data_IF_767919272659
#
_entry.id   IF_767919272659
#
_cell.length_a   1.000
_cell.length_b   1.000
_cell.length_c   1.000
_cell.angle_alpha   90.00
_cell.angle_beta   90.00
_cell.angle_gamma   90.00
#
_symmetry.space_group_name_H-M   'P 1'
#
loop_
_entity.id
_entity.type
_entity.pdbx_description
1 polymer ?
#
# COMPACT_ATOMS: atom_id res chain seq x y z
N UNK A 1 10.46 13.10 15.16
CA UNK A 1 9.64 11.45 14.85
C UNK A 1 9.74 11.58 13.59
N UNK A 2 10.08 10.05 13.71
CA UNK A 2 10.62 9.09 12.42
C UNK A 2 9.24 8.12 11.93
N UNK A 3 8.33 8.08 10.93
CA UNK A 3 7.49 7.42 10.34
C UNK A 3 7.42 6.82 9.66
N UNK A 4 7.15 5.41 9.57
CA UNK A 4 7.05 4.64 8.27
C UNK A 4 6.19 4.99 7.44
N UNK A 5 5.69 5.14 5.99
CA UNK A 5 4.61 4.98 5.51
C UNK A 5 4.89 3.87 4.57
N UNK A 6 3.62 3.34 4.26
CA UNK A 6 3.36 2.46 3.25
C UNK A 6 1.74 1.99 2.87
N UNK A 7 1.69 1.20 2.01
CA UNK A 7 0.40 1.07 1.39
C UNK A 7 0.03 0.32 0.35
N UNK A 8 -0.91 -0.54 0.44
CA UNK A 8 -1.51 -1.72 -0.69
C UNK A 8 -3.79 -1.62 -0.70
N UNK A 9 -3.78 -0.78 -2.10
CA UNK A 9 -4.93 0.36 -2.31
C UNK A 9 -5.37 -1.25 -3.23
N UNK A 10 -6.44 -1.41 -3.41
CA UNK A 10 -7.50 -2.07 -4.28
C UNK A 10 -8.66 -2.43 -3.56
N UNK A 11 -9.64 -2.23 -4.39
CA UNK A 11 -11.37 -2.88 -4.15
C UNK A 11 -11.36 -3.56 -4.81
N UNK A 12 -11.84 -4.35 -4.32
CA UNK A 12 -12.76 -6.51 -4.44
C UNK A 12 -14.74 -6.09 -5.03
N UNK A 13 -14.66 -6.52 -6.58
CA UNK A 13 -16.33 -7.01 -6.31
C UNK A 13 -16.32 -8.54 -6.75
N UNK A 14 -16.63 -9.00 -5.81
CA UNK A 14 -16.49 -10.60 -5.60
C UNK A 14 -17.60 -11.09 -6.88
N UNK A 15 -18.26 -10.30 -7.07
CA UNK A 15 -19.21 -10.44 -8.45
C UNK A 15 -18.63 -10.33 -10.07
N UNK A 16 -17.32 -9.61 -10.00
CA UNK A 16 -17.17 -9.62 -11.13
C UNK A 16 -16.03 -10.05 -11.95
N UNK A 17 -16.24 -11.19 -12.59
CA UNK A 17 -14.79 -12.36 -13.46
C UNK A 17 -13.49 -11.49 -13.31
N UNK A 18 -12.99 -13.26 -13.82
CA UNK A 18 -11.42 -13.14 -13.40
C UNK A 18 -10.95 -12.79 -11.76
N UNK A 19 -9.63 -13.13 -11.60
CA UNK A 19 -9.08 -12.64 -10.60
C UNK A 19 -8.23 -11.24 -10.43
N UNK A 20 -7.82 -10.78 -9.55
CA UNK A 20 -6.71 -9.88 -9.68
C UNK A 20 -5.45 -10.59 -8.60
N UNK A 21 -4.34 -10.43 -9.62
CA UNK A 21 -3.01 -11.55 -9.24
C UNK A 21 -2.33 -10.09 -9.30
N UNK A 22 -1.25 -10.55 -8.66
CA UNK A 22 0.17 -10.05 -8.06
C UNK A 22 0.75 -9.12 -8.89
N UNK A 23 0.96 -9.11 -10.78
CA UNK A 23 0.63 -8.22 -11.52
C UNK A 23 0.05 -6.99 -11.97
N UNK A 24 -1.53 -7.29 -11.80
CA UNK A 24 -2.42 -5.98 -11.48
C UNK A 24 -1.91 -4.80 -10.50
N UNK A 25 -1.02 -5.31 -9.30
CA UNK A 25 -0.13 -4.29 -8.31
C UNK A 25 1.06 -3.72 -8.99
N UNK A 26 1.71 -4.36 -9.98
CA UNK A 26 3.08 -3.73 -10.92
C UNK A 26 2.54 -3.03 -11.48
N UNK A 27 1.27 -2.92 -12.48
CA UNK A 27 1.33 -2.17 -13.63
C UNK A 27 0.88 -0.95 -13.17
N UNK A 28 0.96 0.37 -13.78
CA UNK A 28 -0.21 1.55 -13.81
C UNK A 28 -1.45 1.38 -14.35
N UNK A 29 -2.15 1.90 -13.62
CA UNK A 29 -3.64 2.14 -13.69
C UNK A 29 -4.06 3.40 -13.75
N UNK A 30 -5.16 3.96 -12.89
CA UNK A 30 -5.88 5.10 -12.46
C UNK A 30 -4.40 5.91 -11.56
N UNK A 31 -3.99 4.77 -11.14
CA UNK A 31 -3.05 5.52 -9.99
C UNK A 31 -1.56 4.79 -10.53
N UNK A 32 -0.66 4.99 -9.80
CA UNK A 32 0.80 4.49 -10.23
C UNK A 32 0.58 2.98 -9.67
N UNK A 33 1.58 2.42 -10.15
CA UNK A 33 1.77 0.52 -9.57
C UNK A 33 2.75 0.25 -8.43
N UNK A 34 3.46 -0.29 -8.33
CA UNK A 34 4.55 -1.01 -7.15
C UNK A 34 5.58 -0.27 -7.22
N UNK A 35 5.03 1.27 -6.18
CA UNK A 35 6.49 1.82 -6.15
C UNK A 35 7.22 1.43 -4.67
N UNK A 36 8.44 1.34 -4.75
CA UNK A 36 9.42 1.49 -3.57
C UNK A 36 10.68 2.69 -3.28
N UNK A 37 10.52 2.66 -1.33
CA UNK A 37 11.23 3.54 -0.88
C UNK A 37 10.98 5.09 -1.60
N UNK A 38 12.18 5.59 -2.51
CA UNK A 38 12.05 7.10 -2.33
C UNK A 38 10.94 7.19 -4.08
N UNK A 39 10.95 5.91 -4.37
CA UNK A 39 9.98 6.88 -5.50
C UNK A 39 8.46 6.98 -5.08
N UNK A 40 8.09 6.36 -3.79
CA UNK A 40 7.28 6.77 -3.15
C UNK A 40 7.06 8.38 -2.85
N UNK A 41 7.94 8.90 -2.22
CA UNK A 41 7.76 10.26 -2.38
C UNK A 41 8.10 11.53 -3.57
N UNK A 42 8.67 10.30 -4.59
CA UNK A 42 8.97 11.09 -5.81
C UNK A 42 7.86 11.20 -6.95
N UNK A 43 6.85 10.11 -6.36
CA UNK A 43 5.89 10.08 -7.30
C UNK A 43 4.77 10.40 -6.47
N UNK A 44 4.32 10.71 -5.79
CA UNK A 44 3.27 11.09 -4.95
C UNK A 44 3.22 12.33 -3.85
N UNK A 45 4.30 13.04 -3.97
CA UNK A 45 4.56 14.21 -3.32
C UNK A 45 3.53 15.01 -4.22
N UNK A 46 2.33 15.93 -3.69
CA UNK A 46 1.93 16.57 -4.54
C UNK A 46 0.64 15.88 -5.07
N UNK A 47 0.39 14.91 -5.28
CA UNK A 47 -0.80 14.10 -5.53
C UNK A 47 -2.14 14.21 -4.40
N UNK A 48 -3.23 14.44 -4.90
CA UNK A 48 -4.44 14.51 -4.04
C UNK A 48 -4.92 13.10 -3.67
N UNK A 49 -3.82 12.08 -2.75
CA UNK A 49 -4.33 11.10 -2.30
C UNK A 49 -3.84 11.05 -0.71
N UNK A 50 -3.89 10.10 -0.21
CA UNK A 50 -3.85 10.00 1.58
C UNK A 50 -2.51 9.71 1.58
N UNK A 51 -1.47 9.25 1.12
CA UNK A 51 -0.05 9.42 0.64
C UNK A 51 0.69 10.40 0.45
N UNK A 52 0.16 11.80 -0.66
CA UNK A 52 0.68 12.79 -0.78
C UNK A 52 0.21 13.73 0.50
N UNK A 53 -0.81 13.22 0.84
CA UNK A 53 -1.29 14.22 2.37
C UNK A 53 -0.27 13.81 3.67
N UNK A 54 0.17 12.33 3.67
CA UNK A 54 1.23 12.10 4.53
C UNK A 54 2.44 13.61 4.28
N UNK A 55 2.97 13.03 3.09
CA UNK A 55 4.13 13.72 2.75
C UNK A 55 4.23 15.21 2.73
N UNK A 56 2.81 16.00 2.47
CA UNK A 56 3.15 17.60 2.72
C UNK A 56 2.87 17.98 4.25
N UNK A 57 2.21 17.06 4.88
CA UNK A 57 1.99 16.71 6.34
C UNK A 57 3.51 16.80 6.87
N UNK A 58 4.41 15.86 6.78
CA UNK A 58 5.57 15.37 7.46
C UNK A 58 6.76 16.82 6.43
N UNK A 59 6.69 17.12 5.58
CA UNK A 59 7.48 18.29 5.03
C UNK A 59 6.86 19.00 5.93
N UNK A 60 5.72 20.06 6.19
CA UNK A 60 5.44 21.25 7.08
C UNK A 60 5.48 21.09 8.77
N UNK A 61 5.97 19.47 9.38
CA UNK A 61 6.11 19.51 10.28
C UNK A 61 7.43 19.22 11.03
N UNK A 62 8.36 19.53 9.78
CA UNK A 62 9.64 18.45 9.89
C UNK A 62 9.61 17.09 10.67
N UNK A 63 8.47 16.29 10.00
CA UNK A 63 8.45 14.31 10.40
C UNK A 63 9.55 14.20 9.12
N UNK A 64 10.48 13.28 9.97
CA UNK A 64 11.07 11.80 8.95
C UNK A 64 9.83 11.01 8.38
N UNK A 65 10.14 10.95 6.96
CA UNK A 65 9.06 9.77 6.46
C UNK A 65 10.23 8.45 6.00
N UNK A 66 10.02 7.18 6.59
CA UNK A 66 10.59 6.12 5.98
C UNK A 66 9.63 5.42 5.20
N UNK A 67 9.32 5.73 3.80
CA UNK A 67 8.81 4.85 2.76
C UNK A 67 9.56 3.70 2.91
N UNK A 68 8.32 2.56 2.36
CA UNK A 68 8.12 1.80 2.32
C UNK A 68 7.68 0.84 1.05
N UNK A 69 6.49 0.42 1.24
CA UNK A 69 6.30 -0.30 -0.20
C UNK A 69 4.73 0.56 -0.52
N UNK A 70 4.32 1.00 -1.54
CA UNK A 70 2.93 1.54 -2.04
C UNK A 70 2.46 1.36 -3.22
N UNK A 71 1.52 0.68 -3.48
CA UNK A 71 0.67 -0.08 -4.64
C UNK A 71 -0.60 0.02 -4.68
N UNK A 72 -0.96 0.11 -5.83
CA UNK A 72 -2.28 0.33 -6.28
C UNK A 72 -2.63 -0.36 -7.43
N UNK A 73 -3.79 -1.69 -7.17
CA UNK A 73 -4.33 -2.25 -8.50
C UNK A 73 -5.94 -1.55 -8.82
N UNK A 74 -6.57 -1.22 -9.91
CA UNK A 74 -7.77 -1.09 -10.34
C UNK A 74 -8.36 -1.79 -10.25
N UNK A 75 -10.00 -1.44 -9.05
CA UNK A 75 -11.06 -2.31 -8.82
C UNK A 75 -11.28 -3.17 -9.95
N UNK A 76 -11.43 -4.10 -9.61
CA UNK A 76 -11.54 -5.66 -10.03
C UNK A 76 -11.84 -6.99 -9.36
N UNK A 77 -12.09 -8.14 -9.75
CA UNK A 77 -12.08 -9.21 -9.15
C UNK A 77 -11.62 -9.87 -7.97
N UNK A 78 -12.19 -10.69 -6.86
CA UNK A 78 -11.43 -11.40 -6.25
C UNK A 78 -9.36 -11.48 -6.30
N UNK A 79 -8.65 -10.78 -4.86
CA UNK A 79 -7.14 -11.02 -5.47
C UNK A 79 -7.25 -12.15 -4.91
N UNK A 80 -6.27 -12.87 -5.55
CA UNK A 80 -5.38 -14.11 -5.86
C UNK A 80 -4.10 -13.31 -4.16
N UNK A 81 -4.51 -14.76 -3.20
CA UNK A 81 -4.35 -14.88 -1.86
C UNK A 81 -2.45 -14.79 -1.80
N UNK A 82 -2.15 -15.56 -3.15
CA UNK A 82 -0.21 -15.57 -3.06
C UNK A 82 -0.15 -13.89 -3.42
N UNK A 83 -0.97 -12.81 -3.94
CA UNK A 83 -0.41 -11.74 -4.46
C UNK A 83 -0.66 -11.02 -3.32
N UNK A 84 -1.43 -10.92 -2.53
CA UNK A 84 -1.18 -10.42 -0.98
C UNK A 84 -0.31 -10.64 -0.09
N UNK A 85 0.02 -12.18 -0.34
CA UNK A 85 0.82 -12.92 0.62
C UNK A 85 2.29 -12.08 0.96
N UNK A 86 2.59 -12.14 -0.83
CA UNK A 86 3.94 -10.99 -1.40
C UNK A 86 4.33 -10.18 -1.13
N UNK A 87 3.11 -9.40 -1.30
CA UNK A 87 2.88 -7.63 -1.00
C UNK A 87 2.66 -7.68 0.53
N UNK A 88 2.50 -8.46 1.30
CA UNK A 88 2.53 -8.02 2.93
C UNK A 88 3.58 -8.52 3.73
N UNK A 89 4.51 -9.57 2.72
CA UNK A 89 5.94 -10.28 3.48
C UNK A 89 6.41 -9.25 2.88
N UNK A 90 6.46 -8.60 2.34
CA UNK A 90 7.69 -7.37 1.31
C UNK A 90 7.23 -6.19 2.17
N UNK A 91 6.31 -5.88 2.26
CA UNK A 91 6.02 -4.67 3.16
C UNK A 91 6.21 -4.83 4.65
N UNK A 92 6.26 -5.99 5.49
CA UNK A 92 6.85 -6.14 6.58
C UNK A 92 8.57 -6.69 6.76
N UNK A 93 8.90 -6.75 5.77
CA UNK A 93 10.09 -6.71 5.53
C UNK A 93 11.00 -5.54 5.48
N UNK A 94 10.32 -4.56 4.54
CA UNK A 94 11.01 -3.38 4.83
C UNK A 94 10.86 -2.73 6.05
N UNK A 95 9.43 -2.87 6.74
CA UNK A 95 9.36 -1.98 8.13
C UNK A 95 9.92 -3.01 8.91
N UNK A 96 10.83 -4.16 8.84
CA UNK A 96 11.58 -4.42 9.91
C UNK A 96 12.88 -4.23 9.88
N UNK A 97 13.32 -3.65 8.58
CA UNK A 97 14.55 -3.01 7.89
C UNK A 97 14.97 -1.89 8.35
N UNK A 98 13.73 -0.53 8.49
CA UNK A 98 13.20 0.56 8.62
C UNK A 98 13.42 0.68 10.03
N UNK A 99 13.48 0.10 11.18
CA UNK A 99 13.21 -0.53 12.14
C UNK A 99 14.45 0.99 13.24
N UNK A 100 14.33 1.57 13.89
CA UNK A 100 13.12 1.98 14.62
C UNK A 100 12.48 3.19 14.11
N UNK A 101 11.25 3.17 13.89
CA UNK A 101 10.54 4.15 13.95
C UNK A 101 9.27 4.28 14.69
N UNK A 102 8.88 5.53 15.01
CA UNK A 102 7.62 6.10 16.04
C UNK A 102 6.25 5.70 15.56
N UNK A 103 6.25 5.01 14.71
CA UNK A 103 5.05 5.04 13.96
C UNK A 103 4.86 4.50 12.52
N UNK A 104 3.26 3.54 12.19
CA UNK A 104 3.19 3.54 10.82
C UNK A 104 2.26 4.25 10.46
N UNK A 105 2.45 5.05 9.20
CA UNK A 105 0.83 5.55 8.31
C UNK A 105 0.33 4.34 7.34
N UNK A 106 -0.42 3.87 6.95
CA UNK A 106 -0.89 3.15 6.41
C UNK A 106 -1.82 3.75 5.23
N UNK A 107 -1.88 3.69 4.06
CA UNK A 107 -2.76 4.10 2.78
C UNK A 107 -3.53 3.13 2.14
N UNK A 108 -4.51 2.48 3.02
CA UNK A 108 -5.23 1.60 2.58
C UNK A 108 -6.69 1.83 1.79
N UNK A 109 -7.07 1.06 1.41
CA UNK A 109 -8.38 0.79 0.65
C UNK A 109 -9.49 0.69 1.84
N UNK A 110 -9.50 -0.81 2.36
CA UNK A 110 -10.51 -0.98 3.57
C UNK A 110 -11.14 -2.00 2.83
N UNK A 111 -11.23 -2.32 1.53
CA UNK A 111 -12.25 -3.47 1.03
C UNK A 111 -11.43 -4.40 0.10
N UNK A 112 -10.14 -4.53 0.27
CA UNK A 112 -9.85 -5.49 -0.22
C UNK A 112 -10.12 -6.91 0.11
N UNK A 113 -10.23 -8.05 -0.62
CA UNK A 113 -10.86 -9.57 -0.07
C UNK A 113 -9.66 -10.43 -0.90
N UNK A 114 -9.42 -11.29 -0.40
CA UNK A 114 -8.48 -12.38 -1.42
C UNK A 114 -9.59 -13.58 -1.24
N UNK A 115 -9.20 -14.79 -2.08
CA UNK A 115 -9.83 -15.99 -1.94
C UNK A 115 -9.44 -16.67 -0.85
N UNK A 116 -8.95 -16.02 0.25
CA UNK A 116 -8.58 -16.91 1.81
C UNK A 116 -8.99 -15.60 2.69
N UNK A 117 -9.40 -14.52 2.63
CA UNK A 117 -8.66 -13.67 3.67
C UNK A 117 -10.00 -12.66 3.36
N UNK A 118 -11.15 -12.79 3.70
CA UNK A 118 -12.10 -11.25 3.99
C UNK A 118 -11.58 -10.06 4.16
N UNK A 119 -10.90 -10.09 4.97
CA UNK A 119 -10.72 -8.71 5.72
C UNK A 119 -9.07 -8.72 5.65
N UNK A 120 -8.54 -8.14 4.80
CA UNK A 120 -6.85 -8.19 4.15
C UNK A 120 -6.92 -6.42 4.74
N UNK A 121 -7.01 -5.90 5.00
CA UNK A 121 -6.91 -4.49 5.88
C UNK A 121 -6.30 -5.25 7.04
N UNK A 122 -7.53 -6.12 8.10
CA UNK A 122 -7.52 -6.17 9.22
C UNK A 122 -6.14 -7.19 9.21
N UNK A 123 -6.14 -8.31 8.31
CA UNK A 123 -5.35 -9.32 8.69
C UNK A 123 -3.20 -8.24 8.56
N UNK A 124 -3.52 -7.48 7.95
CA UNK A 124 -2.37 -6.66 7.90
C UNK A 124 -1.90 -5.67 9.27
N UNK A 125 -2.59 -5.33 9.52
CA UNK A 125 -2.50 -4.53 10.61
C UNK A 125 -2.44 -5.35 12.38
N UNK A 126 -2.17 -6.74 11.98
CA UNK A 126 -2.06 -7.60 13.12
C UNK A 126 -0.55 -8.24 13.17
#
# INVERSE_FOLDING_TARGET
MRFAIAGISHETNTFADGMTDYSAFERQGGLPGLLRGREIIETLRGKNICTGGYIAAAEKLGIELAPLMWTFAQPSGTVRHEAYARLRAELLDMLRQAMPVDGVLLDLHGAMVTDQCEDVEGDLIR
#
